data_IF_638247206847
#
_entry.id   IF_638247206847
#
_cell.length_a   1.000
_cell.length_b   1.000
_cell.length_c   1.000
_cell.angle_alpha   90.00
_cell.angle_beta   90.00
_cell.angle_gamma   90.00
#
_symmetry.space_group_name_H-M   'P 1'
#
loop_
_entity.id
_entity.type
_entity.pdbx_description
1 polymer ?
#
# COMPACT_ATOMS: atom_id res chain seq x y z
N UNK A 1 14.34 -2.22 -1.19
CA UNK A 1 14.95 -2.12 -2.36
C UNK A 1 15.65 -0.72 -2.59
N UNK A 2 16.80 -1.30 -3.61
CA UNK A 2 17.66 0.38 -3.36
C UNK A 2 17.29 1.26 -4.47
N UNK A 3 17.53 2.28 -4.57
CA UNK A 3 17.06 2.90 -5.44
C UNK A 3 16.99 2.70 -7.08
N UNK A 4 18.24 2.09 -7.68
CA UNK A 4 18.25 2.00 -8.73
C UNK A 4 17.26 0.49 -9.63
N UNK A 5 16.80 -0.20 -8.06
CA UNK A 5 15.65 -1.15 -8.51
C UNK A 5 14.58 -0.49 -8.93
N UNK A 6 14.46 0.37 -8.13
CA UNK A 6 12.95 1.40 -7.45
C UNK A 6 12.71 2.26 -8.78
N UNK A 7 14.40 2.49 -9.74
CA UNK A 7 13.72 3.65 -10.66
C UNK A 7 13.12 2.68 -12.00
N UNK A 8 13.89 1.20 -12.05
CA UNK A 8 13.28 0.56 -12.89
C UNK A 8 11.87 0.58 -12.55
N UNK A 9 11.11 -0.06 -11.62
CA UNK A 9 10.72 -0.51 -11.15
C UNK A 9 9.16 0.44 -11.57
N UNK A 10 9.35 1.61 -11.33
CA UNK A 10 9.07 2.74 -11.37
C UNK A 10 8.73 3.33 -13.32
N UNK A 11 9.76 2.93 -13.91
CA UNK A 11 9.27 3.47 -15.09
C UNK A 11 8.63 2.14 -15.81
N UNK A 12 8.77 0.59 -14.98
CA UNK A 12 7.57 -0.54 -15.42
C UNK A 12 6.23 0.19 -14.91
N UNK A 13 6.10 0.62 -14.12
CA UNK A 13 4.88 0.98 -13.56
C UNK A 13 4.16 1.45 -14.35
N UNK A 14 4.64 2.71 -14.56
CA UNK A 14 4.19 4.04 -15.13
C UNK A 14 3.89 3.30 -16.95
N UNK A 15 4.60 2.78 -17.45
CA UNK A 15 4.47 2.08 -18.55
C UNK A 15 2.80 1.53 -18.34
N UNK A 16 2.92 0.19 -17.61
CA UNK A 16 1.69 -0.76 -17.29
C UNK A 16 0.68 0.34 -17.16
N UNK A 17 0.40 1.41 -16.26
CA UNK A 17 -0.78 2.06 -15.95
C UNK A 17 -1.37 2.81 -17.16
N UNK A 18 0.17 3.12 -18.33
CA UNK A 18 -0.33 3.63 -19.51
C UNK A 18 -0.94 3.14 -20.38
N UNK A 19 -0.63 1.78 -20.70
CA UNK A 19 -1.00 0.50 -20.99
C UNK A 19 -2.06 0.15 -21.24
N UNK A 20 -2.13 -0.59 -19.58
CA UNK A 20 -3.08 -1.57 -19.37
C UNK A 20 -4.58 -0.91 -18.02
N UNK A 21 -3.85 0.22 -17.79
CA UNK A 21 -4.53 1.21 -16.27
C UNK A 21 -4.47 0.32 -15.43
N UNK A 22 -3.45 -0.60 -14.99
CA UNK A 22 -2.90 -1.70 -13.78
C UNK A 22 -1.84 -1.90 -14.05
N UNK A 23 -1.50 -2.17 -12.26
CA UNK A 23 -0.26 -3.23 -12.87
C UNK A 23 -0.36 -4.31 -11.84
N UNK A 24 0.49 -5.64 -11.81
CA UNK A 24 0.48 -6.45 -10.97
C UNK A 24 1.99 -5.96 -9.97
N UNK A 25 1.65 -6.42 -8.97
CA UNK A 25 3.07 -6.09 -7.88
C UNK A 25 3.10 -7.37 -6.73
N UNK A 26 4.03 -7.72 -6.64
CA UNK A 26 4.51 -8.75 -5.58
C UNK A 26 5.15 -7.76 -4.28
N UNK A 27 4.29 -7.61 -3.00
CA UNK A 27 5.41 -6.96 -2.54
C UNK A 27 6.53 -7.43 -1.72
N UNK A 28 7.22 -6.59 -1.27
CA UNK A 28 8.91 -6.63 -0.67
C UNK A 28 8.86 -6.73 0.58
N UNK A 29 9.41 -7.33 1.11
CA UNK A 29 9.75 -6.76 3.17
C UNK A 29 8.85 -7.35 3.86
N UNK A 30 8.83 -6.74 5.08
CA UNK A 30 7.50 -7.05 5.99
C UNK A 30 6.61 -5.69 6.66
N UNK A 31 7.14 -4.28 6.10
CA UNK A 31 6.14 -3.42 6.17
C UNK A 31 4.79 -3.41 6.18
N UNK A 32 4.18 -4.32 5.37
CA UNK A 32 3.01 -4.91 5.27
C UNK A 32 2.16 -5.99 6.25
N UNK A 33 3.22 -6.57 7.44
CA UNK A 33 2.80 -7.71 7.86
C UNK A 33 1.55 -6.96 9.09
N UNK A 34 0.80 -8.05 9.17
CA UNK A 34 0.40 -9.72 8.39
C UNK A 34 -0.47 -9.01 7.16
N UNK A 35 -1.28 -8.53 6.33
CA UNK A 35 -1.80 -8.02 6.00
C UNK A 35 -1.24 -8.51 4.45
N UNK A 36 0.11 -8.50 3.94
CA UNK A 36 0.57 -8.26 3.17
C UNK A 36 1.93 -9.03 2.93
N UNK A 37 1.89 -9.88 2.74
CA UNK A 37 3.57 -11.16 2.85
C UNK A 37 4.39 -11.03 1.26
N UNK A 38 5.01 -11.45 1.62
CA UNK A 38 6.43 -11.57 0.46
C UNK A 38 6.95 -13.11 0.29
N UNK A 39 6.35 -13.34 -1.08
CA UNK A 39 6.02 -14.71 -1.45
C UNK A 39 4.64 -15.06 -1.34
N UNK A 40 3.83 -14.63 -0.73
CA UNK A 40 2.20 -15.34 -0.77
C UNK A 40 1.47 -14.72 -1.16
N UNK A 41 1.59 -13.20 -1.38
CA UNK A 41 0.34 -12.40 -2.10
C UNK A 41 1.30 -11.12 -3.14
N UNK A 42 0.03 -11.24 -4.17
CA UNK A 42 0.24 -10.34 -5.19
C UNK A 42 -1.01 -9.42 -4.96
N UNK A 43 -0.71 -8.11 -5.73
CA UNK A 43 -1.80 -6.77 -5.54
C UNK A 43 -1.86 -6.39 -7.13
N UNK A 44 -2.85 -6.12 -7.52
CA UNK A 44 -3.42 -5.09 -8.57
C UNK A 44 -3.38 -3.58 -8.11
N UNK A 45 -2.46 -3.14 -8.51
CA UNK A 45 -3.12 -1.39 -8.41
C UNK A 45 -3.26 -0.95 -9.52
N UNK A 46 -4.09 -0.22 -9.75
CA UNK A 46 -5.20 0.90 -10.53
C UNK A 46 -5.00 2.55 -9.81
N UNK A 47 -4.27 3.10 -11.40
CA UNK A 47 -4.55 4.93 -10.73
C UNK A 47 -5.68 5.28 -10.99
N UNK A 48 -6.43 5.51 -9.65
CA UNK A 48 -8.41 5.81 -9.37
C UNK A 48 -7.40 7.51 -8.91
N UNK A 49 -8.45 8.00 -9.03
CA UNK A 49 -8.48 9.86 -8.46
C UNK A 49 -8.75 9.21 -6.87
N UNK A 50 -7.90 10.67 -6.43
CA UNK A 50 -7.35 11.08 -5.13
C UNK A 50 -8.78 10.76 -4.16
N UNK A 51 -9.86 11.50 -4.87
CA UNK A 51 -11.05 11.10 -4.38
C UNK A 51 -11.62 10.29 -3.74
N UNK A 52 -11.55 9.01 -4.87
CA UNK A 52 -11.87 7.49 -4.41
C UNK A 52 -10.50 6.05 -3.75
N UNK A 53 -9.75 7.24 -3.16
CA UNK A 53 -8.26 6.83 -1.88
C UNK A 53 -9.04 7.22 -0.46
N UNK A 54 -9.70 6.17 0.34
CA UNK A 54 -10.44 6.43 1.51
C UNK A 54 -9.01 5.57 2.67
N UNK A 55 -9.42 6.11 4.17
CA UNK A 55 -8.58 5.67 5.25
C UNK A 55 -8.70 4.19 5.18
N UNK A 56 -7.64 3.41 5.24
CA UNK A 56 -7.10 1.99 5.23
C UNK A 56 -7.29 1.62 3.94
N UNK A 57 -7.34 1.78 2.86
CA UNK A 57 -6.61 1.34 1.39
C UNK A 57 -5.39 1.23 1.43
N UNK A 58 -4.15 0.84 0.74
CA UNK A 58 -3.32 0.76 0.53
C UNK A 58 -2.54 1.56 -1.04
N UNK A 59 -2.20 2.16 -0.48
CA UNK A 59 -1.45 3.15 -1.30
C UNK A 59 -0.26 3.02 -2.06
N UNK A 60 0.14 2.67 -3.02
CA UNK A 60 1.77 2.86 -4.04
C UNK A 60 2.21 3.87 -4.12
N UNK A 61 3.18 4.38 -3.79
CA UNK A 61 3.80 5.54 -3.69
C UNK A 61 5.07 5.83 -3.72
N UNK A 62 5.89 6.94 -4.48
CA UNK A 62 7.14 7.10 -4.34
C UNK A 62 7.57 8.23 -3.36
N UNK A 63 8.16 7.51 -2.38
CA UNK A 63 8.84 8.52 -1.48
C UNK A 63 10.34 9.24 -1.78
N UNK A 64 10.48 10.30 -1.02
CA UNK A 64 11.32 11.43 -1.55
C UNK A 64 12.46 10.33 -1.56
N UNK A 65 13.07 9.70 -1.09
CA UNK A 65 14.25 9.02 -1.47
C UNK A 65 14.25 8.44 -2.84
N UNK A 66 13.61 8.24 -3.27
CA UNK A 66 12.80 7.49 -4.88
C UNK A 66 12.79 6.04 -4.57
N UNK A 67 12.34 5.96 -3.40
CA UNK A 67 11.77 4.22 -3.39
C UNK A 67 10.31 4.09 -3.09
N UNK A 68 9.92 3.07 -3.93
CA UNK A 68 8.55 2.76 -4.43
C UNK A 68 8.26 2.03 -2.86
N UNK A 69 6.79 2.30 -2.33
CA UNK A 69 6.50 2.23 -1.30
C UNK A 69 4.68 1.48 -1.15
N UNK A 70 4.64 0.49 -0.43
CA UNK A 70 3.21 -0.07 -0.54
C UNK A 70 3.09 0.22 0.68
N UNK A 71 2.10 0.82 1.27
CA UNK A 71 1.62 1.42 2.60
C UNK A 71 0.56 2.10 2.71
N UNK A 72 -0.46 1.72 4.41
CA UNK A 72 -1.88 2.09 4.14
C UNK A 72 -2.43 3.37 4.70
N UNK A 73 -3.25 4.01 4.28
CA UNK A 73 -3.36 5.19 3.93
C UNK A 73 -3.62 5.72 5.62
N UNK A 74 -3.68 6.27 6.64
CA UNK A 74 -4.05 6.65 7.71
C UNK A 74 -4.97 7.89 7.89
N UNK A 75 -4.56 9.09 6.79
CA UNK A 75 -5.40 10.18 6.96
C UNK A 75 -4.76 10.71 5.41
N UNK A 76 -6.25 11.63 4.99
CA UNK A 76 -5.69 12.85 3.70
C UNK A 76 -6.28 14.01 4.27
N UNK A 77 -5.54 14.92 3.58
CA UNK A 77 -6.11 16.57 3.25
C UNK A 77 -6.05 16.57 2.03
N UNK A 78 -6.51 17.99 1.82
CA UNK A 78 -6.84 18.35 -0.04
C UNK A 78 -5.62 18.07 -0.53
N UNK A 79 -4.39 17.96 -0.11
CA UNK A 79 -3.15 18.51 -0.59
C UNK A 79 -2.14 17.05 -0.33
N UNK A 80 -2.44 16.59 0.95
CA UNK A 80 -0.99 15.83 1.63
C UNK A 80 -1.65 14.12 1.98
N UNK A 81 -0.99 13.21 2.05
CA UNK A 81 -0.94 11.72 2.58
C UNK A 81 -0.29 11.54 3.36
N UNK A 82 -0.65 10.91 4.35
CA UNK A 82 -0.19 10.23 5.47
C UNK A 82 -0.53 8.78 5.82
N UNK A 83 0.79 8.27 5.81
CA UNK A 83 0.32 6.55 5.54
C UNK A 83 1.15 5.97 6.75
N UNK A 84 0.92 4.57 6.69
CA UNK A 84 1.77 3.47 7.88
C UNK A 84 1.59 2.26 7.24
N UNK A 85 2.78 1.62 7.27
CA UNK A 85 3.24 0.55 7.47
C UNK A 85 2.30 -0.41 8.47
N UNK A 86 1.64 -1.21 8.02
CA UNK A 86 0.93 -2.27 8.53
C UNK A 86 1.72 -2.94 10.30
N UNK A 87 2.82 -3.29 9.85
CA UNK A 87 3.96 -3.32 10.87
C UNK A 87 5.04 -2.15 11.08
N UNK A 88 4.14 -0.83 11.47
CA UNK A 88 5.07 -0.25 11.28
C UNK A 88 4.21 0.46 12.86
N UNK A 89 5.00 1.92 13.15
CA UNK A 89 3.98 2.57 14.45
C UNK A 89 4.10 4.24 13.69
N UNK A 90 5.32 4.30 13.00
CA UNK A 90 5.53 5.32 12.42
C UNK A 90 4.31 6.02 11.19
N UNK A 91 3.73 6.98 11.46
CA UNK A 91 3.09 7.50 10.27
C UNK A 91 4.00 8.73 9.13
N UNK A 92 4.45 7.95 8.18
CA UNK A 92 4.61 9.07 7.40
C UNK A 92 3.94 9.72 6.56
N UNK A 93 4.77 11.04 6.10
CA UNK A 93 3.92 12.32 5.36
C UNK A 93 4.70 13.29 6.22
N UNK A 94 4.43 14.50 5.23
CA UNK A 94 3.28 14.73 3.94
C UNK A 94 3.82 14.12 2.69
N UNK A 95 3.00 13.42 1.99
CA UNK A 95 3.35 12.68 0.45
C UNK A 95 2.33 12.89 -0.20
N UNK A 96 2.73 14.00 -1.20
CA UNK A 96 1.81 14.83 -2.24
C UNK A 96 1.66 13.88 -3.50
N UNK A 97 0.58 14.31 -3.74
CA UNK A 97 -0.75 13.97 -4.94
C UNK A 97 0.40 13.64 -5.55
N UNK A 98 1.51 14.06 -6.37
CA UNK A 98 2.35 14.04 -7.18
C UNK A 98 2.87 12.53 -7.38
N UNK A 99 3.43 12.22 -5.73
CA UNK A 99 3.69 10.80 -5.88
C UNK A 99 2.93 9.84 -5.57
N UNK A 100 1.55 10.09 -5.57
CA UNK A 100 0.74 8.42 -5.63
C UNK A 100 0.61 7.81 -6.98
N UNK A 101 1.36 6.51 -7.02
CA UNK A 101 1.29 5.84 -8.25
C UNK A 101 -0.29 5.51 -8.62
N UNK A 102 -0.85 4.61 -7.76
CA UNK A 102 -2.31 4.14 -7.79
C UNK A 102 -2.53 3.82 -6.11
N UNK A 103 -3.99 2.93 -6.25
CA UNK A 103 -4.45 1.94 -5.38
C UNK A 103 -4.44 0.81 -5.14
N UNK A 104 -4.22 0.07 -3.89
CA UNK A 104 -4.76 -2.10 -4.18
C UNK A 104 -5.98 -1.56 -4.51
N UNK A 105 -6.05 -2.98 -5.81
CA UNK A 105 -7.74 -2.43 -5.83
C UNK A 105 -8.43 -4.19 -5.18
N UNK A 106 -7.52 -4.98 -5.69
CA UNK A 106 -7.51 -6.90 -5.61
C UNK A 106 -5.74 -7.20 -4.79
N UNK A 107 -6.36 -8.10 -4.24
CA UNK A 107 -5.08 -9.24 -3.43
C UNK A 107 -5.74 -10.17 -3.64
N UNK A 108 -4.10 -11.02 -3.91
CA UNK A 108 -4.39 -12.26 -4.89
C UNK A 108 -3.66 -13.26 -3.82
N UNK A 109 -3.90 -14.32 -3.03
CA UNK A 109 -3.46 -15.12 -2.07
C UNK A 109 -3.70 -16.46 -2.16
N UNK A 110 -2.41 -17.07 -2.99
CA UNK A 110 -2.89 -18.25 -3.88
C UNK A 110 -3.49 -18.63 -4.68
N UNK A 111 -5.23 -19.17 -4.67
CA UNK A 111 -6.62 -19.46 -5.13
C UNK A 111 -7.57 -18.34 -4.83
N UNK A 112 -6.85 -17.59 -3.85
CA UNK A 112 -8.24 -16.66 -3.43
C UNK A 112 -7.85 -15.56 -4.11
N UNK A 113 -8.78 -14.31 -4.53
CA UNK A 113 -8.56 -13.29 -4.47
C UNK A 113 -10.20 -12.17 -4.12
N UNK A 114 -9.62 -11.40 -3.47
CA UNK A 114 -10.41 -10.61 -2.82
C UNK A 114 -10.38 -9.02 -2.99
N UNK A 115 -11.17 -8.64 -3.05
CA UNK A 115 -11.02 -6.79 -3.73
C UNK A 115 -10.89 -6.13 -2.45
N UNK A 116 -10.30 -4.83 -2.39
CA UNK A 116 -10.25 -3.66 -1.42
C UNK A 116 -11.51 -3.50 -0.79
N UNK A 117 -12.93 -4.18 -1.51
CA UNK A 117 -13.90 -3.79 -1.04
C UNK A 117 -14.51 -4.67 -0.19
N UNK A 118 -13.88 -5.80 0.03
CA UNK A 118 -14.71 -7.17 0.90
C UNK A 118 -14.67 -6.56 2.15
N UNK A 119 -15.88 -7.05 2.62
CA UNK A 119 -16.20 -6.30 4.30
C UNK A 119 -15.09 -6.95 5.10
N UNK A 120 -14.58 -8.17 5.16
CA UNK A 120 -13.17 -8.83 6.06
C UNK A 120 -12.15 -8.08 6.44
N UNK A 121 -12.22 -7.84 4.93
CA UNK A 121 -10.67 -6.96 4.63
C UNK A 121 -11.04 -5.39 5.08
N UNK A 122 -11.74 -4.30 5.05
CA UNK A 122 -12.03 -3.39 5.33
C UNK A 122 -12.26 -3.66 7.14
N UNK A 123 -13.14 -4.21 7.68
CA UNK A 123 -13.05 -4.22 8.93
C UNK A 123 -11.74 -4.30 9.91
N UNK A 124 -10.99 -5.59 8.89
CA UNK A 124 -9.54 -6.00 9.59
C UNK A 124 -8.57 -4.85 9.70
N UNK A 125 -9.12 -3.86 8.24
CA UNK A 125 -7.77 -2.67 8.32
C UNK A 125 -8.49 -1.86 8.71
N UNK A 126 -9.32 -1.28 9.09
CA UNK A 126 -9.66 -0.27 10.15
C UNK A 126 -9.50 -0.65 11.89
N UNK A 127 -9.95 -2.20 12.03
CA UNK A 127 -9.44 -2.65 13.63
C UNK A 127 -7.82 -2.17 13.65
N UNK A 128 -7.42 -2.81 12.59
CA UNK A 128 -5.77 -2.80 12.54
C UNK A 128 -5.13 -0.95 12.56
N UNK A 129 -5.58 -0.26 11.97
CA UNK A 129 -5.49 1.10 12.20
C UNK A 129 -5.77 1.71 13.66
N UNK A 130 -7.04 1.31 14.38
CA UNK A 130 -7.39 1.50 15.48
C UNK A 130 -6.43 0.86 16.32
N UNK A 131 -5.55 -0.16 16.78
CA UNK A 131 -4.93 -0.69 17.81
C UNK A 131 -3.46 -0.34 17.04
N UNK A 132 -3.35 0.44 16.47
CA UNK A 132 -1.93 1.27 16.00
C UNK A 132 -0.90 1.46 16.78
N UNK A 133 -1.87 1.85 18.11
CA UNK A 133 -0.41 2.63 19.27
C UNK A 133 -0.18 0.92 19.70
N UNK A 134 -0.96 -0.08 19.84
CA UNK A 134 -0.11 -1.24 20.57
C UNK A 134 0.37 -2.32 19.47
N UNK A 135 0.61 -1.74 18.49
CA UNK A 135 1.28 -2.92 17.67
C UNK A 135 2.65 -3.53 17.66
N UNK A 136 3.10 -2.79 18.22
CA UNK A 136 4.72 -3.27 18.76
C UNK A 136 4.76 -4.04 19.70
N UNK A 137 3.53 -4.29 20.85
CA UNK A 137 3.09 -5.36 21.03
C UNK A 137 2.31 -6.59 20.53
N UNK A 138 1.69 -6.48 19.87
CA UNK A 138 1.30 -7.20 19.00
C UNK A 138 2.01 -7.97 17.94
N UNK A 139 2.79 -7.65 17.47
CA UNK A 139 4.00 -8.31 16.55
C UNK A 139 4.92 -8.97 16.72
N UNK A 140 5.04 -8.79 18.02
CA UNK A 140 5.57 -10.22 18.72
C UNK A 140 5.24 -11.98 18.76
N UNK A 141 3.83 -11.75 18.27
CA UNK A 141 2.73 -12.79 18.22
C UNK A 141 2.84 -13.66 17.11
N UNK A 142 3.46 -12.79 16.04
CA UNK A 142 3.91 -13.59 14.67
C UNK A 142 4.57 -13.57 13.99
#
# INVERSE_FOLDING_TARGET
>A
MDVEKSKQAYAFIQKEMQLHQKVCIHPQGYSMWPFLKEGRDSVIVKPLPVSSMHRGDIILYRRNDQILVLHRLHHKNKKDFFLTGDNQTKIEGPVRQKEILGVVTTIRRKKHTFSRFHPLWLLTSHLWLLFRPIKPYIAHLY
#
